data_IF_141476769742
#
_entry.id   IF_141476769742
#
_cell.length_a   1.000
_cell.length_b   1.000
_cell.length_c   1.000
_cell.angle_alpha   90.00
_cell.angle_beta   90.00
_cell.angle_gamma   90.00
#
_symmetry.space_group_name_H-M   'P 1'
#
loop_
_entity.id
_entity.type
_entity.pdbx_description
1 polymer ?
#
# COMPACT_ATOMS: atom_id res chain seq x y z
N UNK A 1 -15.81 -19.40 -6.05
CA UNK A 1 -15.37 -19.00 -6.68
C UNK A 1 -15.32 -17.25 -4.97
N UNK A 2 -13.69 -17.70 -4.92
CA UNK A 2 -13.96 -16.99 -3.21
C UNK A 2 -12.68 -15.82 -3.79
N UNK A 3 -12.99 -14.95 -3.90
CA UNK A 3 -12.31 -13.77 -3.96
C UNK A 3 -10.93 -14.07 -2.85
N UNK A 4 -9.39 -14.21 -3.31
CA UNK A 4 -8.63 -14.74 -2.30
C UNK A 4 -8.34 -13.19 -1.71
N UNK A 5 -8.50 -12.63 -0.54
CA UNK A 5 -7.63 -11.50 -0.28
C UNK A 5 -6.22 -12.17 -0.18
N UNK A 6 -5.59 -11.86 -1.30
CA UNK A 6 -3.88 -12.83 -1.22
C UNK A 6 -3.42 -12.59 0.23
N UNK A 7 -3.00 -13.46 0.74
CA UNK A 7 -2.24 -13.49 1.94
C UNK A 7 -1.02 -12.90 2.18
N UNK A 8 -0.70 -12.33 2.86
CA UNK A 8 0.56 -11.48 3.30
C UNK A 8 1.91 -12.35 2.48
N UNK A 9 2.56 -12.00 1.33
CA UNK A 9 3.80 -12.56 0.76
C UNK A 9 4.80 -12.30 1.83
N UNK A 10 5.84 -13.08 1.54
CA UNK A 10 7.39 -12.71 2.64
C UNK A 10 7.79 -11.40 1.94
N UNK A 11 7.43 -11.19 0.50
CA UNK A 11 8.32 -10.11 0.29
C UNK A 11 7.61 -8.78 0.26
N UNK A 12 8.05 -7.93 -0.24
CA UNK A 12 8.19 -6.46 0.63
C UNK A 12 6.89 -5.67 0.31
N UNK A 13 5.99 -4.73 0.99
CA UNK A 13 4.97 -4.02 0.77
C UNK A 13 5.35 -2.86 0.86
N UNK A 14 4.59 -2.05 0.09
CA UNK A 14 4.33 -0.66 0.43
C UNK A 14 3.23 0.01 0.79
N UNK A 15 3.25 1.31 1.01
CA UNK A 15 2.05 1.78 1.39
C UNK A 15 1.50 2.39 -0.23
N UNK A 16 0.27 2.09 -0.79
CA UNK A 16 -0.71 2.44 -1.59
C UNK A 16 -1.52 3.59 -1.98
N UNK A 17 -1.86 3.70 -0.75
CA UNK A 17 -2.91 4.69 -0.30
C UNK A 17 -3.20 5.28 0.96
N UNK A 18 -2.50 6.44 1.53
CA UNK A 18 -2.57 6.97 2.81
C UNK A 18 -4.11 7.90 2.65
N UNK A 19 -4.80 7.98 3.80
CA UNK A 19 -5.72 8.89 4.34
C UNK A 19 -4.72 10.04 4.78
N UNK A 20 -4.10 9.80 5.32
CA UNK A 20 -3.49 10.87 6.22
C UNK A 20 -2.67 11.84 5.32
N UNK A 21 -2.42 11.93 3.89
CA UNK A 21 -1.47 12.98 3.40
C UNK A 21 -2.46 13.74 2.69
N UNK A 22 -3.21 13.63 1.67
CA UNK A 22 -3.62 14.69 0.32
C UNK A 22 -5.22 15.17 0.79
N UNK A 23 -5.86 14.02 1.95
CA UNK A 23 -6.73 14.36 2.38
C UNK A 23 -7.37 15.38 3.53
N UNK A 24 -6.29 16.08 4.05
CA UNK A 24 -6.13 17.24 4.87
C UNK A 24 -5.52 16.22 6.29
N UNK A 25 -4.95 15.46 6.50
CA UNK A 25 -3.97 14.63 7.48
C UNK A 25 -3.24 15.32 7.50
N UNK A 26 -2.26 15.19 8.36
CA UNK A 26 -0.78 15.61 9.59
C UNK A 26 0.32 15.00 8.93
N UNK A 27 0.51 14.20 7.65
CA UNK A 27 1.15 13.40 6.86
C UNK A 27 2.16 12.93 7.78
N UNK A 28 1.83 11.92 8.81
CA UNK A 28 2.76 10.81 9.78
C UNK A 28 2.97 9.80 8.75
N UNK A 29 2.30 9.42 8.38
CA UNK A 29 2.93 8.12 7.09
C UNK A 29 2.27 8.79 5.68
N UNK A 30 3.13 8.62 5.01
CA UNK A 30 3.22 9.77 3.40
C UNK A 30 3.69 8.43 2.15
N UNK A 31 3.23 8.18 1.22
CA UNK A 31 3.83 7.00 0.10
C UNK A 31 4.97 7.30 -0.53
N UNK A 32 5.64 9.20 -0.36
CA UNK A 32 6.73 9.61 -0.87
C UNK A 32 7.92 8.60 -0.15
N UNK A 33 7.63 8.41 1.41
CA UNK A 33 8.89 7.95 2.18
C UNK A 33 9.50 6.69 1.53
N UNK A 34 8.64 6.07 1.16
CA UNK A 34 9.21 5.08 -0.08
C UNK A 34 9.77 3.42 0.55
N UNK A 35 9.20 3.57 2.24
CA UNK A 35 9.36 2.51 3.05
C UNK A 35 9.07 1.35 2.57
N UNK A 36 9.91 -0.09 2.67
CA UNK A 36 9.32 -1.08 2.29
C UNK A 36 9.06 -2.02 3.53
N UNK A 37 7.94 -2.59 3.59
CA UNK A 37 7.44 -3.28 5.40
C UNK A 37 7.98 -4.76 4.68
N UNK A 38 8.85 -5.74 5.63
CA UNK A 38 8.83 -7.02 4.96
C UNK A 38 7.91 -7.96 6.08
N UNK A 39 7.48 -8.87 5.01
CA UNK A 39 6.21 -10.10 5.77
C UNK A 39 7.40 -10.98 6.83
N UNK A 40 6.99 -11.21 7.66
CA UNK A 40 7.93 -12.03 8.86
C UNK A 40 6.73 -13.72 9.04
N UNK A 41 7.66 -14.54 8.82
CA UNK A 41 7.38 -16.02 8.99
C UNK A 41 7.00 -15.80 10.60
N UNK A 42 5.51 -15.21 10.84
CA UNK A 42 4.92 -15.32 12.08
C UNK A 42 3.54 -15.39 11.57
N UNK A 43 2.82 -16.36 12.17
CA UNK A 43 1.37 -16.48 11.97
C UNK A 43 0.19 -15.61 12.73
N UNK A 44 -0.46 -14.79 12.40
CA UNK A 44 -1.10 -14.35 13.02
C UNK A 44 -3.06 -13.98 12.56
N UNK A 45 -3.51 -14.34 13.01
CA UNK A 45 -4.78 -14.03 12.29
C UNK A 45 -5.06 -14.42 11.33
N UNK A 46 -4.44 -16.24 11.62
CA UNK A 46 -4.58 -17.56 10.98
C UNK A 46 -4.15 -17.15 9.25
N UNK A 47 -3.05 -15.99 8.93
CA UNK A 47 -2.54 -15.93 7.86
C UNK A 47 -1.46 -16.63 8.09
N UNK A 48 -0.32 -16.73 6.90
CA UNK A 48 1.00 -17.46 7.15
C UNK A 48 2.08 -16.62 7.61
N UNK A 49 1.70 -14.97 6.73
CA UNK A 49 3.07 -14.44 7.34
C UNK A 49 2.02 -12.83 8.17
N UNK A 50 2.93 -11.81 8.85
CA UNK A 50 2.68 -11.07 9.21
C UNK A 50 3.88 -9.65 9.10
N UNK A 51 3.24 -8.84 9.26
CA UNK A 51 4.08 -7.67 9.06
C UNK A 51 3.72 -6.35 10.33
N UNK A 52 4.52 -5.55 10.42
CA UNK A 52 4.50 -4.82 11.40
C UNK A 52 4.30 -3.17 11.02
N UNK A 53 2.91 -2.74 11.29
CA UNK A 53 2.87 -1.15 10.69
C UNK A 53 2.88 -0.04 11.81
N UNK A 54 2.81 1.26 11.52
CA UNK A 54 2.71 2.21 12.42
C UNK A 54 1.10 2.59 11.52
N UNK A 55 0.38 2.43 12.58
CA UNK A 55 -0.97 3.00 12.42
C UNK A 55 -1.43 4.15 13.08
N UNK A 56 -1.33 5.29 13.24
CA UNK A 56 -2.09 7.20 13.51
C UNK A 56 -3.60 5.96 13.84
N UNK A 57 -4.28 7.25 14.75
CA UNK A 57 -5.17 7.17 15.13
C UNK A 57 -6.37 7.65 13.84
N UNK A 58 -7.23 6.74 13.53
CA UNK A 58 -8.44 7.49 12.53
C UNK A 58 -7.61 7.51 11.46
N UNK A 59 -7.17 6.96 10.69
CA UNK A 59 -6.30 7.00 9.49
C UNK A 59 -6.63 5.22 8.72
N UNK A 60 -6.54 5.59 7.98
CA UNK A 60 -6.75 4.61 6.77
C UNK A 60 -5.53 4.16 5.98
N UNK A 61 -4.84 2.63 5.84
CA UNK A 61 -3.75 2.63 5.36
C UNK A 61 -4.01 1.84 4.01
N UNK A 62 -3.88 1.36 2.57
CA UNK A 62 -3.94 0.16 1.86
C UNK A 62 -2.21 -0.13 1.54
N UNK A 63 -2.17 -1.20 1.90
CA UNK A 63 -0.31 -2.02 1.73
C UNK A 63 -0.54 -2.25 0.62
N UNK A 64 -0.09 -2.55 -0.34
CA UNK A 64 0.17 -3.32 -1.54
C UNK A 64 1.34 -4.28 -1.74
N UNK A 65 1.98 -5.25 -2.76
CA UNK A 65 3.41 -5.43 -2.81
C UNK A 65 4.13 -4.38 -3.18
N UNK A 66 5.42 -4.50 -2.95
CA UNK A 66 6.51 -3.51 -3.26
C UNK A 66 6.62 -3.43 -4.76
N UNK A 67 6.45 -4.46 -5.65
CA UNK A 67 6.52 -4.77 -7.28
C UNK A 67 4.92 -3.96 -7.71
N UNK A 68 4.01 -3.61 -7.05
CA UNK A 68 3.05 -2.91 -7.70
C UNK A 68 2.76 -1.36 -7.17
N UNK A 69 3.97 -1.00 -6.39
CA UNK A 69 3.61 0.52 -5.64
C UNK A 69 5.02 1.04 -6.50
N UNK A 70 4.32 2.22 -6.58
CA UNK A 70 5.07 3.44 -7.41
C UNK A 70 4.91 4.44 -6.34
N UNK A 71 6.12 4.96 -5.81
CA UNK A 71 6.69 6.41 -5.17
C UNK A 71 5.86 7.38 -5.62
N UNK A 72 6.26 7.67 -6.88
CA UNK A 72 6.64 8.54 -7.50
C UNK A 72 5.48 8.79 -8.95
N UNK A 73 4.13 7.62 -8.74
CA UNK A 73 3.15 7.60 -9.37
C UNK A 73 2.16 8.80 -9.65
N UNK A 74 2.25 10.11 -8.52
CA UNK A 74 1.47 10.91 -8.76
C UNK A 74 2.09 12.12 -9.34
N UNK A 75 3.26 11.90 -9.90
CA UNK A 75 4.24 12.94 -10.73
C UNK A 75 3.70 12.50 -12.08
N UNK A 76 3.74 11.61 -12.66
CA UNK A 76 2.97 10.89 -13.93
C UNK A 76 1.94 11.37 -14.20
N UNK A 77 1.77 11.68 -15.69
CA UNK A 77 0.19 12.48 -16.36
C UNK A 77 -0.86 11.84 -15.65
N UNK A 78 -0.97 10.20 -15.98
CA UNK A 78 -1.99 9.33 -15.24
C UNK A 78 -1.94 8.90 -13.74
N UNK A 79 -1.52 9.93 -12.89
CA UNK A 79 -1.43 9.53 -11.61
C UNK A 79 -2.36 10.10 -11.00
N UNK A 80 -2.89 9.94 -9.63
CA UNK A 80 -3.83 10.35 -9.00
C UNK A 80 -3.33 10.38 -7.59
N UNK A 81 -3.60 11.68 -7.09
CA UNK A 81 -2.70 12.32 -5.87
C UNK A 81 -3.27 11.53 -4.93
N UNK A 82 -2.21 11.15 -4.15
CA UNK A 82 -1.97 10.04 -3.08
C UNK A 82 -2.37 8.68 -3.29
N UNK A 83 -1.75 8.72 -4.08
CA UNK A 83 -2.28 6.91 -4.87
C UNK A 83 -0.81 6.29 -6.07
N UNK A 84 -0.14 5.84 -4.72
CA UNK A 84 1.32 5.21 -5.52
C UNK A 84 1.07 3.79 -5.91
N UNK A 85 0.11 3.75 -6.94
CA UNK A 85 0.24 2.54 -7.88
C UNK A 85 1.09 2.72 -9.26
N UNK A 86 1.78 1.77 -10.03
CA UNK A 86 2.77 1.88 -10.83
C UNK A 86 1.76 1.73 -12.22
N UNK A 87 0.54 1.47 -12.33
CA UNK A 87 0.14 1.43 -13.51
C UNK A 87 -1.56 1.70 -13.04
N UNK A 88 -2.07 1.93 -14.71
CA UNK A 88 -3.75 1.62 -14.57
C UNK A 88 -4.21 0.54 -14.48
N UNK A 89 -4.65 0.01 -13.91
CA UNK A 89 -5.02 -1.35 -13.45
C UNK A 89 -5.88 -1.97 -14.64
N UNK A 90 -5.99 -2.76 -15.28
CA UNK A 90 -6.95 -3.95 -16.14
C UNK A 90 -8.04 -3.12 -15.90
N UNK A 91 -8.91 -2.82 -15.22
CA UNK A 91 -10.23 -1.78 -15.83
C UNK A 91 -9.89 -0.61 -16.71
N UNK A 92 -8.45 -0.04 -16.88
CA UNK A 92 -8.59 1.71 -17.23
C UNK A 92 -7.97 1.28 -18.42
N UNK A 93 -7.82 0.13 -19.33
CA UNK A 93 -8.09 0.05 -20.63
C UNK A 93 -9.32 0.19 -21.04
N UNK A 94 -9.26 1.23 -21.73
CA UNK A 94 -9.66 1.46 -22.96
C UNK A 94 -9.53 0.70 -24.39
#
# INVERSE_FOLDING_TARGET
MIAAATACRAQGYKIELSSDEVFGGWKNVITESDVAFSGDKGGHDRRPNSMLVYAPSRTVMVYAPAEECDKDADLMSWGVPGLAVKGLGPYYAC
#
